data_IF_394836757391
#
_entry.id   IF_394836757391
#
_cell.length_a   1.000
_cell.length_b   1.000
_cell.length_c   1.000
_cell.angle_alpha   90.00
_cell.angle_beta   90.00
_cell.angle_gamma   90.00
#
_symmetry.space_group_name_H-M   'P 1'
#
loop_
_entity.id
_entity.type
_entity.pdbx_description
1 polymer ?
#
# COMPACT_ATOMS: atom_id res chain seq x y z
N UNK A 1 -14.74 12.46 7.13
CA UNK A 1 -14.29 13.44 7.91
C UNK A 1 -15.76 14.04 9.07
N UNK A 2 -16.56 14.02 8.08
CA UNK A 2 -17.82 14.63 9.51
C UNK A 2 -18.11 13.63 10.99
N UNK A 3 -17.99 11.76 10.38
CA UNK A 3 -18.11 10.81 11.63
C UNK A 3 -17.01 11.62 12.54
N UNK A 4 -15.95 12.26 12.47
CA UNK A 4 -14.95 12.86 13.77
C UNK A 4 -15.36 14.06 13.89
N UNK A 5 -16.00 15.07 13.62
CA UNK A 5 -17.07 15.95 14.01
C UNK A 5 -17.76 15.99 15.27
N UNK A 6 -18.50 14.25 14.95
CA UNK A 6 -19.51 14.00 16.22
C UNK A 6 -19.00 12.72 16.81
N UNK A 7 -17.63 12.31 17.13
CA UNK A 7 -17.02 11.22 17.14
C UNK A 7 -15.86 11.60 18.81
N UNK A 8 -15.31 12.96 18.29
CA UNK A 8 -14.34 13.55 19.03
C UNK A 8 -14.76 13.91 19.95
N UNK A 9 -15.86 14.98 20.30
CA UNK A 9 -16.60 15.41 21.10
C UNK A 9 -17.16 14.70 22.20
N UNK A 10 -17.98 13.88 21.52
CA UNK A 10 -18.62 12.65 22.33
C UNK A 10 -17.87 12.26 23.18
N UNK A 11 -16.95 11.68 22.55
CA UNK A 11 -15.34 10.69 23.47
C UNK A 11 -14.86 11.76 24.17
N UNK A 12 -14.66 12.48 23.93
CA UNK A 12 -13.37 13.10 25.00
C UNK A 12 -13.96 14.31 26.07
N UNK A 13 -15.54 14.46 25.48
CA UNK A 13 -16.21 15.69 26.79
C UNK A 13 -17.57 14.86 27.36
N UNK A 14 -17.30 13.27 27.50
CA UNK A 14 -18.47 12.22 27.52
C UNK A 14 -18.01 11.19 27.85
N UNK A 15 -17.57 10.49 26.88
CA UNK A 15 -17.17 9.00 27.54
C UNK A 15 -15.65 9.04 28.28
N UNK A 16 -14.98 9.97 28.33
CA UNK A 16 -13.36 9.24 28.83
C UNK A 16 -13.65 10.26 30.17
N UNK A 17 -14.49 11.45 30.66
CA UNK A 17 -14.48 11.47 31.67
C UNK A 17 -15.19 10.75 32.36
N UNK A 18 -16.57 10.07 31.80
CA UNK A 18 -17.48 8.98 32.37
C UNK A 18 -16.71 7.69 32.91
N UNK A 19 -16.13 7.45 32.00
CA UNK A 19 -14.64 5.90 32.53
C UNK A 19 -13.86 6.90 33.46
N UNK A 20 -13.02 7.56 33.28
CA UNK A 20 -12.40 8.38 34.63
C UNK A 20 -12.67 8.13 35.93
N UNK A 21 -14.37 8.83 35.94
CA UNK A 21 -15.02 9.42 37.02
C UNK A 21 -15.44 7.94 37.22
N UNK A 22 -15.66 6.97 36.86
CA UNK A 22 -15.98 5.34 37.47
C UNK A 22 -14.98 4.54 37.64
N UNK A 23 -13.42 4.91 37.33
CA UNK A 23 -12.53 4.50 37.70
C UNK A 23 -12.02 5.58 39.16
N UNK A 24 -12.12 6.75 39.33
CA UNK A 24 -11.99 6.89 40.49
C UNK A 24 -13.22 6.80 41.90
N UNK A 25 -14.52 6.70 41.17
CA UNK A 25 -15.74 5.94 42.17
C UNK A 25 -15.07 4.66 42.30
N UNK A 26 -14.61 3.89 41.95
CA UNK A 26 -14.31 2.29 42.40
C UNK A 26 -13.49 1.92 43.60
N UNK A 27 -12.43 3.22 43.47
CA UNK A 27 -11.67 3.24 44.77
C UNK A 27 -12.38 3.59 45.75
N UNK A 28 -13.49 4.85 45.69
CA UNK A 28 -14.46 4.62 47.28
C UNK A 28 -14.99 4.16 47.74
N UNK A 29 -16.08 2.45 46.91
CA UNK A 29 -16.96 1.53 47.67
C UNK A 29 -17.91 1.94 46.84
N UNK A 30 -18.69 2.79 46.16
CA UNK A 30 -20.18 2.67 45.87
C UNK A 30 -20.40 2.06 44.82
N UNK A 31 -20.07 0.78 44.64
CA UNK A 31 -20.53 0.31 43.50
C UNK A 31 -21.76 0.04 42.53
N UNK A 32 -23.10 1.10 43.14
CA UNK A 32 -23.85 1.56 42.33
C UNK A 32 -24.12 2.31 41.08
N UNK A 33 -22.88 3.32 42.54
CA UNK A 33 -22.68 4.58 41.38
C UNK A 33 -21.46 4.42 40.67
N UNK A 34 -20.86 3.82 40.46
CA UNK A 34 -19.76 2.78 39.89
C UNK A 34 -20.53 2.10 38.62
N UNK A 35 -21.40 1.43 38.59
CA UNK A 35 -21.90 0.62 37.49
C UNK A 35 -22.88 1.28 36.83
N UNK A 36 -23.61 2.57 37.17
CA UNK A 36 -24.43 3.64 36.51
C UNK A 36 -23.54 4.32 35.31
N UNK A 37 -22.31 5.13 36.60
CA UNK A 37 -21.36 5.48 35.33
C UNK A 37 -20.86 4.51 34.20
N UNK A 38 -20.27 3.14 34.49
CA UNK A 38 -20.12 2.34 33.56
C UNK A 38 -20.85 2.08 32.21
N UNK A 39 -22.18 1.77 32.64
CA UNK A 39 -23.51 1.84 31.62
C UNK A 39 -23.72 3.08 31.25
N UNK A 40 -23.62 4.04 31.43
CA UNK A 40 -23.47 5.48 30.90
C UNK A 40 -22.73 5.85 29.83
N UNK A 41 -20.90 5.34 30.30
CA UNK A 41 -20.21 5.42 29.00
C UNK A 41 -19.86 4.45 28.22
N UNK A 42 -21.03 3.02 28.33
CA UNK A 42 -21.35 2.42 27.06
C UNK A 42 -22.31 2.25 26.60
N UNK A 43 -22.88 3.18 27.03
CA UNK A 43 -24.50 3.88 26.12
C UNK A 43 -23.84 5.04 24.82
N UNK A 44 -23.31 5.67 25.63
CA UNK A 44 -22.34 7.03 24.88
C UNK A 44 -21.74 6.30 23.70
N UNK A 45 -20.69 5.31 23.69
CA UNK A 45 -19.76 4.72 23.31
C UNK A 45 -20.89 4.05 21.67
N UNK A 46 -22.24 3.01 22.41
CA UNK A 46 -23.06 2.23 21.88
C UNK A 46 -23.77 3.19 20.36
N UNK A 47 -24.51 4.40 21.52
CA UNK A 47 -25.01 5.61 20.67
C UNK A 47 -23.97 5.92 19.30
N UNK A 48 -22.81 6.17 19.52
CA UNK A 48 -21.83 6.28 18.75
C UNK A 48 -21.41 5.46 17.64
N UNK A 49 -21.34 4.27 18.05
CA UNK A 49 -21.38 3.57 17.14
C UNK A 49 -22.17 3.25 16.27
N UNK A 50 -23.86 3.14 16.54
CA UNK A 50 -24.82 2.79 16.10
C UNK A 50 -25.08 4.15 14.79
N UNK A 51 -24.57 5.46 15.39
CA UNK A 51 -24.69 6.54 14.26
C UNK A 51 -23.45 5.90 13.37
N UNK A 52 -22.25 5.29 13.98
CA UNK A 52 -20.92 5.41 12.54
C UNK A 52 -21.44 4.90 11.82
N UNK A 53 -21.57 3.42 11.85
CA UNK A 53 -22.09 2.17 11.24
C UNK A 53 -22.88 2.63 10.26
N UNK A 54 -23.78 4.32 9.95
CA UNK A 54 -25.34 3.99 9.58
C UNK A 54 -24.33 5.45 8.45
N UNK A 55 -23.19 5.76 8.60
CA UNK A 55 -22.65 6.65 7.50
C UNK A 55 -22.38 5.63 6.74
N UNK A 56 -22.58 6.65 5.32
CA UNK A 56 -21.65 5.86 4.15
C UNK A 56 -20.39 5.71 4.07
N UNK A 57 -20.19 4.89 3.19
CA UNK A 57 -18.82 4.70 2.94
C UNK A 57 -18.36 6.15 2.46
N UNK A 58 -17.23 7.02 2.96
CA UNK A 58 -16.80 8.48 2.53
C UNK A 58 -15.95 8.49 2.23
N UNK A 59 -15.27 7.75 2.04
CA UNK A 59 -13.46 7.51 2.03
C UNK A 59 -13.28 7.95 0.52
N UNK A 60 -13.15 9.78 0.26
CA UNK A 60 -12.65 10.39 -0.71
C UNK A 60 -11.52 10.16 -0.76
N UNK A 61 -11.23 9.57 -2.07
CA UNK A 61 -9.62 9.03 -2.15
C UNK A 61 -9.20 10.29 -3.22
N UNK A 62 -8.19 10.86 -1.71
CA UNK A 62 -7.65 12.45 -2.47
C UNK A 62 -6.20 11.80 -2.99
N UNK A 63 -5.86 12.42 -3.84
CA UNK A 63 -4.05 12.05 -4.64
C UNK A 63 -3.12 13.14 -4.02
N UNK A 64 -1.87 12.70 -3.45
CA UNK A 64 -1.02 13.67 -2.85
C UNK A 64 -1.34 14.73 -3.98
N UNK A 65 -1.57 15.35 -5.04
CA UNK A 65 -1.83 16.41 -5.98
C UNK A 65 -2.70 17.29 -5.38
N UNK A 66 -3.83 16.59 -4.61
CA UNK A 66 -4.80 17.46 -3.94
C UNK A 66 -4.50 18.05 -2.35
N UNK A 67 -3.50 17.71 -2.15
CA UNK A 67 -3.02 18.00 -0.32
C UNK A 67 -2.98 19.31 -0.51
N UNK A 68 -2.91 20.19 -1.31
CA UNK A 68 -2.45 21.91 -1.40
C UNK A 68 -3.58 22.49 -1.20
N UNK A 69 -4.86 21.65 -1.37
CA UNK A 69 -6.55 22.08 -1.18
C UNK A 69 -6.55 22.15 0.94
N UNK A 70 -6.05 21.20 1.20
CA UNK A 70 -5.90 21.84 2.83
C UNK A 70 -5.27 22.50 3.44
N UNK A 71 -4.78 23.46 2.51
CA UNK A 71 -4.18 24.80 3.22
C UNK A 71 -5.21 26.19 2.68
N UNK A 72 -6.10 25.82 1.64
CA UNK A 72 -7.07 26.92 1.39
C UNK A 72 -7.61 27.88 2.06
N UNK A 73 -8.35 26.90 3.12
CA UNK A 73 -9.01 27.46 4.13
C UNK A 73 -8.15 28.62 4.61
N UNK A 74 -7.00 28.02 5.53
CA UNK A 74 -6.25 28.87 6.11
C UNK A 74 -6.07 30.68 4.96
N UNK A 75 -5.10 30.18 3.68
CA UNK A 75 -5.50 31.26 2.71
C UNK A 75 -6.32 31.97 2.66
N UNK A 76 -7.73 31.69 2.75
CA UNK A 76 -9.09 32.46 2.19
C UNK A 76 -9.01 33.42 3.65
N UNK A 77 -8.99 32.63 4.80
CA UNK A 77 -8.90 33.35 6.39
C UNK A 77 -8.16 34.62 6.10
N UNK A 78 -6.84 34.04 6.16
CA UNK A 78 -5.62 34.87 5.99
C UNK A 78 -5.95 36.44 4.90
N UNK A 79 -6.42 36.04 3.68
CA UNK A 79 -6.83 36.97 2.54
C UNK A 79 -8.16 37.89 3.39
N UNK A 80 -8.77 37.15 3.67
CA UNK A 80 -10.20 38.03 4.11
C UNK A 80 -9.68 38.44 5.33
N UNK A 81 -9.13 38.34 6.74
CA UNK A 81 -8.80 39.26 7.25
C UNK A 81 -7.76 39.76 7.31
N UNK A 82 -6.74 40.15 6.41
CA UNK A 82 -5.77 41.23 6.27
C UNK A 82 -6.47 42.16 4.99
N UNK A 83 -7.51 41.88 4.40
CA UNK A 83 -8.00 42.53 3.04
C UNK A 83 -7.26 42.46 2.26
N UNK A 84 -6.04 41.53 1.80
CA UNK A 84 -5.10 41.60 1.06
C UNK A 84 -5.27 41.69 -0.76
N UNK A 85 -6.75 40.95 -0.81
CA UNK A 85 -7.07 40.88 -2.31
C UNK A 85 -7.38 42.64 -2.53
N UNK A 86 -7.45 43.53 -2.17
CA UNK A 86 -7.87 45.09 -1.83
C UNK A 86 -6.70 45.74 -2.39
N UNK A 87 -5.13 45.26 -1.07
CA UNK A 87 -4.32 46.41 -0.82
C UNK A 87 -2.98 45.78 -1.62
N UNK A 88 -2.83 44.18 -2.09
CA UNK A 88 -2.21 43.34 -2.79
C UNK A 88 -2.57 42.27 -3.71
N UNK A 89 -3.48 42.81 -4.48
CA UNK A 89 -3.96 41.53 -5.77
C UNK A 89 -2.77 40.83 -6.41
N UNK A 90 -1.72 42.11 -6.76
CA UNK A 90 -0.28 40.54 -7.17
C UNK A 90 0.07 39.74 -6.44
N UNK A 91 -0.37 39.85 -4.89
CA UNK A 91 0.54 38.58 -4.19
C UNK A 91 -0.78 37.43 -4.44
N UNK A 92 -2.12 37.51 -4.51
CA UNK A 92 -3.26 37.11 -4.71
C UNK A 92 -3.41 36.48 -6.06
N UNK A 93 -2.89 36.70 -6.85
CA UNK A 93 -2.57 36.18 -8.29
C UNK A 93 -1.47 35.09 -7.94
N UNK A 94 -0.63 35.77 -7.27
CA UNK A 94 0.96 34.90 -7.90
C UNK A 94 0.60 33.75 -6.41
N UNK A 95 0.03 33.59 -5.61
CA UNK A 95 -0.74 32.26 -4.96
C UNK A 95 -1.27 31.56 -5.61
N UNK A 96 -2.07 32.15 -5.76
CA UNK A 96 -3.17 31.56 -6.97
C UNK A 96 -2.81 30.37 -8.16
N UNK A 97 -1.43 31.41 -9.05
CA UNK A 97 -0.58 30.43 -9.70
C UNK A 97 0.01 29.11 -9.16
N UNK A 98 0.94 29.37 -7.53
CA UNK A 98 1.29 29.16 -7.15
C UNK A 98 0.96 27.39 -6.94
N UNK A 99 -0.43 27.28 -6.04
CA UNK A 99 -1.81 26.40 -6.69
C UNK A 99 -2.04 25.44 -7.66
N UNK A 100 -1.65 25.99 -8.66
CA UNK A 100 -1.50 24.83 -10.09
C UNK A 100 -0.37 24.21 -10.11
N UNK A 101 0.78 24.40 -9.57
CA UNK A 101 1.85 23.90 -9.91
C UNK A 101 1.73 22.59 -9.45
N UNK A 102 1.44 21.94 -8.25
CA UNK A 102 1.45 20.78 -8.20
C UNK A 102 0.37 19.56 -9.68
N UNK A 103 -0.50 20.33 -9.64
CA UNK A 103 -0.92 19.34 -11.33
C UNK A 103 0.01 19.46 -12.44
N UNK A 104 0.65 20.37 -12.64
CA UNK A 104 1.75 20.62 -13.92
C UNK A 104 3.01 19.63 -13.69
N UNK A 105 3.90 18.98 -12.14
CA UNK A 105 4.97 18.75 -11.99
C UNK A 105 4.50 16.95 -12.42
N UNK A 106 5.02 16.79 -13.39
CA UNK A 106 5.29 15.11 -13.98
C UNK A 106 6.47 14.79 -13.33
N UNK A 107 6.39 13.20 -12.86
CA UNK A 107 7.63 12.81 -12.54
C UNK A 107 8.83 13.11 -13.49
N UNK A 108 10.19 12.85 -13.13
CA UNK A 108 11.00 12.43 -13.59
C UNK A 108 11.04 11.73 -14.92
N UNK A 109 11.11 11.81 -16.12
CA UNK A 109 10.58 11.30 -17.32
C UNK A 109 11.61 10.20 -17.18
N UNK A 110 12.83 10.18 -17.32
CA UNK A 110 13.71 8.87 -17.45
C UNK A 110 13.93 7.96 -15.96
N UNK A 111 13.41 8.45 -15.06
CA UNK A 111 14.08 7.01 -13.84
C UNK A 111 12.58 6.50 -13.43
N UNK A 112 12.93 5.24 -13.08
CA UNK A 112 12.31 4.37 -12.55
C UNK A 112 12.40 3.78 -10.99
N UNK A 113 11.75 3.76 -10.01
CA UNK A 113 11.54 3.49 -8.99
C UNK A 113 10.84 2.11 -8.48
N UNK A 114 11.41 1.56 -7.39
CA UNK A 114 11.11 0.14 -6.52
C UNK A 114 10.81 0.66 -5.34
N UNK A 115 9.19 0.49 -4.98
CA UNK A 115 8.52 0.73 -3.76
C UNK A 115 8.34 -0.70 -2.96
N UNK A 116 8.65 -1.09 -1.85
CA UNK A 116 8.45 -2.15 -1.02
C UNK A 116 7.23 -1.52 -0.52
N UNK A 117 6.41 -2.33 -0.36
CA UNK A 117 5.35 -1.85 0.54
C UNK A 117 5.43 -2.22 1.74
N UNK A 118 4.66 -1.67 3.08
CA UNK A 118 4.59 -2.30 4.55
C UNK A 118 3.52 -3.10 4.44
N UNK A 119 3.30 -4.26 4.46
CA UNK A 119 2.07 -5.28 4.12
C UNK A 119 1.96 -5.89 5.43
N UNK A 120 2.71 -5.77 6.20
CA UNK A 120 3.10 -6.83 7.26
C UNK A 120 3.82 -7.88 7.13
N UNK A 121 2.81 -8.95 7.02
CA UNK A 121 3.52 -10.41 6.58
C UNK A 121 3.16 -11.12 5.36
N UNK A 122 4.48 -11.17 4.38
CA UNK A 122 3.85 -10.83 2.53
C UNK A 122 4.72 -10.29 2.29
N UNK A 123 4.94 -9.89 1.08
CA UNK A 123 5.57 -9.04 -0.10
C UNK A 123 4.41 -8.33 -0.77
N UNK A 124 4.56 -7.27 -0.96
CA UNK A 124 4.24 -6.36 -2.05
C UNK A 124 5.16 -5.49 -2.35
N UNK A 125 5.52 -5.14 -3.57
CA UNK A 125 6.48 -4.21 -4.23
C UNK A 125 6.03 -3.74 -5.63
N UNK A 126 6.28 -2.47 -5.34
CA UNK A 126 5.61 -2.01 -6.89
C UNK A 126 6.74 -0.98 -7.71
N UNK A 127 6.70 -1.62 -8.97
CA UNK A 127 7.68 -1.14 -9.83
C UNK A 127 7.08 0.07 -10.81
N UNK A 128 7.42 1.16 -10.52
CA UNK A 128 6.94 2.69 -11.08
C UNK A 128 7.86 3.12 -12.34
N UNK A 129 7.37 3.57 -13.70
CA UNK A 129 8.10 4.28 -15.05
C UNK A 129 6.34 5.12 -15.05
N UNK A 130 6.99 6.03 -15.65
CA UNK A 130 5.86 7.29 -16.40
C UNK A 130 4.75 7.22 -16.22
N UNK A 131 4.69 6.76 -14.79
CA UNK A 131 3.38 7.18 -14.16
C UNK A 131 2.32 5.41 -14.33
N UNK A 132 2.68 5.05 -14.55
CA UNK A 132 2.70 3.20 -14.90
C UNK A 132 3.47 2.86 -13.56
N UNK A 133 2.39 1.60 -13.44
CA UNK A 133 3.02 0.47 -12.37
C UNK A 133 2.72 -0.47 -12.22
N UNK A 134 3.49 -1.99 -12.43
CA UNK A 134 3.46 -3.34 -11.97
C UNK A 134 3.94 -3.42 -10.13
N UNK A 135 3.01 -4.67 -10.33
CA UNK A 135 2.95 -5.08 -8.52
C UNK A 135 3.76 -6.35 -8.61
N UNK A 136 4.64 -6.62 -7.49
CA UNK A 136 5.03 -7.69 -7.26
C UNK A 136 4.44 -8.53 -6.04
N UNK A 137 3.38 -9.35 -6.22
CA UNK A 137 2.98 -9.74 -4.90
C UNK A 137 2.04 -8.49 -4.32
N UNK A 138 1.41 -9.12 -3.85
CA UNK A 138 -0.62 -8.63 -3.28
C UNK A 138 -0.22 -8.06 -1.65
N UNK A 139 0.44 -9.20 -1.19
CA UNK A 139 0.25 -9.12 0.61
C UNK A 139 -0.29 -10.18 1.53
N UNK A 140 -0.73 -10.10 2.40
CA UNK A 140 -1.74 -10.98 2.81
C UNK A 140 -3.42 -10.66 2.94
N UNK A 141 -3.96 -11.40 3.31
CA UNK A 141 -5.18 -11.07 3.51
C UNK A 141 -6.13 -12.05 4.49
N UNK A 142 -7.19 -11.53 5.74
CA UNK A 142 -7.16 -11.99 6.43
C UNK A 142 -8.99 -11.70 6.73
N UNK A 143 -9.64 -12.50 7.75
CA UNK A 143 -11.47 -12.90 7.65
C UNK A 143 -11.95 -11.11 7.35
N UNK A 144 -11.28 -10.07 7.69
CA UNK A 144 -11.92 -8.62 7.83
C UNK A 144 -11.20 -7.49 6.73
N UNK A 145 -10.25 -8.17 5.72
CA UNK A 145 -9.94 -7.54 4.70
C UNK A 145 -8.23 -8.15 4.00
N UNK A 146 -7.70 -7.34 3.17
CA UNK A 146 -6.51 -7.83 2.34
C UNK A 146 -5.76 -6.07 2.30
N UNK A 147 -4.48 -6.50 2.50
CA UNK A 147 -3.48 -5.29 1.85
C UNK A 147 -3.30 -4.57 0.33
N UNK A 148 -4.37 -5.26 -0.43
CA UNK A 148 -4.63 -4.82 -1.28
C UNK A 148 -5.59 -3.37 -1.56
N UNK A 149 -6.80 -3.66 -0.79
CA UNK A 149 -7.81 -2.61 -0.08
C UNK A 149 -7.27 -1.78 1.03
N UNK A 150 -6.65 -2.29 1.84
CA UNK A 150 -5.86 -1.61 2.72
C UNK A 150 -4.62 -0.50 3.02
N UNK A 151 -3.74 -1.50 1.81
CA UNK A 151 -2.52 -0.15 1.53
C UNK A 151 -2.34 -0.07 0.31
N UNK A 152 -2.55 -1.31 -1.19
CA UNK A 152 -1.74 -1.28 -2.55
C UNK A 152 -2.83 -0.19 -3.05
N UNK A 153 -3.81 -0.72 -3.20
CA UNK A 153 -5.23 0.24 -3.82
C UNK A 153 -5.05 2.00 -3.41
N UNK A 154 -5.00 2.48 -1.86
CA UNK A 154 -4.78 3.75 -1.60
C UNK A 154 -3.35 3.98 -1.88
N UNK A 155 -2.14 3.33 -2.35
CA UNK A 155 -0.72 3.96 -2.27
C UNK A 155 -0.87 4.30 -3.49
N UNK A 156 -1.44 3.22 -4.38
CA UNK A 156 -1.20 3.35 -6.07
C UNK A 156 -2.06 4.90 -6.21
N UNK A 157 -3.25 4.64 -5.95
CA UNK A 157 -4.00 6.26 -5.99
C UNK A 157 -3.35 7.39 -5.16
N UNK A 158 -2.77 7.48 -3.91
CA UNK A 158 -1.71 8.30 -3.58
C UNK A 158 -1.03 9.02 -4.56
N UNK A 159 -0.35 8.26 -5.12
CA UNK A 159 0.89 8.62 -6.21
C UNK A 159 0.41 8.12 -7.50
N UNK A 160 -1.26 8.42 -7.82
CA UNK A 160 -1.31 8.53 -9.45
C UNK A 160 -0.71 7.54 -10.57
N UNK A 161 -0.83 6.29 -9.70
CA UNK A 161 -0.09 5.04 -10.57
C UNK A 161 -0.85 4.44 -11.04
N UNK A 162 -1.13 4.39 -12.80
CA UNK A 162 -2.17 3.25 -13.43
C UNK A 162 -1.27 1.89 -12.87
N UNK A 163 -1.75 1.05 -12.72
CA UNK A 163 -1.27 -0.97 -12.21
C UNK A 163 -1.63 -1.37 -13.94
N UNK A 164 -1.20 -1.37 -14.44
CA UNK A 164 -0.79 -2.36 -15.51
C UNK A 164 -0.76 -4.19 -15.54
N UNK A 165 -0.03 -4.77 -14.39
CA UNK A 165 0.10 -6.07 -14.50
C UNK A 165 0.82 -5.62 -12.92
N UNK A 166 0.67 -7.60 -12.72
CA UNK A 166 0.71 -8.22 -11.19
C UNK A 166 1.47 -9.54 -11.66
N UNK A 167 2.93 -9.57 -10.91
CA UNK A 167 3.53 -10.54 -10.93
C UNK A 167 3.04 -11.40 -9.28
N UNK A 168 2.78 -12.25 -9.86
CA UNK A 168 2.62 -13.68 -8.38
C UNK A 168 3.74 -14.13 -8.06
N UNK A 169 4.97 -14.40 -7.10
CA UNK A 169 5.72 -15.10 -6.55
C UNK A 169 5.46 -16.41 -6.37
N UNK A 170 4.36 -17.09 -5.70
CA UNK A 170 4.23 -18.19 -5.57
C UNK A 170 2.66 -18.04 -5.31
N UNK A 171 1.89 -19.09 -4.67
CA UNK A 171 0.47 -19.31 -4.09
C UNK A 171 -0.32 -18.94 -2.82
N UNK A 172 0.78 -18.07 -1.90
CA UNK A 172 0.73 -18.30 -0.52
C UNK A 172 0.00 -16.78 0.01
N UNK A 173 -0.89 -17.42 0.96
CA UNK A 173 -2.25 -16.29 0.79
C UNK A 173 -1.48 -14.93 1.47
N UNK A 174 -0.30 -14.74 1.97
CA UNK A 174 0.65 -14.02 2.43
C UNK A 174 1.05 -12.96 1.52
N UNK A 175 0.91 -13.45 0.10
CA UNK A 175 1.82 -13.11 -1.23
C UNK A 175 0.31 -12.80 -2.19
N UNK A 176 -0.63 -13.39 -2.23
CA UNK A 176 -1.55 -13.70 -3.53
C UNK A 176 -3.13 -12.78 -2.59
N UNK A 177 -2.95 -12.15 -1.18
CA UNK A 177 -4.11 -11.94 -0.44
C UNK A 177 -5.13 -10.89 -0.91
N UNK A 178 -4.38 -9.78 -1.47
CA UNK A 178 -4.44 -8.56 -2.03
C UNK A 178 -5.45 -8.55 -3.48
N UNK A 179 -5.05 -10.04 -4.17
CA UNK A 179 -5.07 -10.11 -5.32
C UNK A 179 -6.00 -9.85 -6.04
N UNK A 180 -7.90 -10.05 -5.60
CA UNK A 180 -8.65 -9.90 -6.01
C UNK A 180 -8.92 -8.63 -6.18
N UNK A 181 -8.90 -8.03 -4.94
CA UNK A 181 -9.23 -6.69 -4.63
C UNK A 181 -8.45 -5.49 -5.14
N UNK A 182 -7.36 -5.80 -5.83
CA UNK A 182 -6.50 -5.47 -6.38
C UNK A 182 -6.73 -5.18 -7.89
N UNK A 183 -7.83 -6.77 -8.49
CA UNK A 183 -8.23 -6.64 -9.88
C UNK A 183 -9.16 -6.02 -10.10
N UNK A 184 -10.09 -6.09 -9.16
CA UNK A 184 -11.54 -5.18 -8.90
C UNK A 184 -11.16 -3.70 -9.02
N UNK A 185 -10.28 -3.58 -8.52
CA UNK A 185 -9.93 -1.77 -8.86
C UNK A 185 -8.81 -1.37 -10.70
N UNK A 186 -8.49 -2.65 -10.85
CA UNK A 186 -7.52 -2.46 -12.12
C UNK A 186 -8.15 -3.76 -13.19
N UNK A 187 -9.20 -4.16 -13.49
CA UNK A 187 -9.50 -5.61 -14.43
C UNK A 187 -8.96 -5.58 -15.25
N UNK A 188 -7.85 -4.57 -16.20
CA UNK A 188 -7.69 -4.66 -17.49
C UNK A 188 -5.67 -5.06 -16.83
N UNK A 189 -5.58 -4.93 -15.50
CA UNK A 189 -4.17 -5.71 -15.33
C UNK A 189 -3.56 -6.86 -15.95
N UNK A 190 -2.96 -7.27 -16.11
CA UNK A 190 -2.95 -8.68 -16.62
C UNK A 190 -1.61 -9.29 -15.47
N UNK A 191 -2.11 -10.69 -15.18
CA UNK A 191 -1.66 -11.52 -14.06
C UNK A 191 -0.29 -12.05 -14.93
N UNK A 192 0.96 -12.30 -14.60
CA UNK A 192 1.84 -13.38 -14.43
C UNK A 192 2.21 -14.01 -12.97
N UNK A 193 2.28 -15.52 -13.56
CA UNK A 193 2.53 -16.26 -12.26
C UNK A 193 3.17 -17.62 -12.62
N UNK A 194 4.15 -18.74 -11.96
CA UNK A 194 4.38 -19.60 -12.40
C UNK A 194 2.82 -21.00 -11.93
N UNK A 195 2.28 -20.57 -11.37
CA UNK A 195 0.81 -21.18 -11.17
C UNK A 195 0.05 -22.08 -12.45
N UNK A 196 -0.01 -21.46 -13.11
CA UNK A 196 -0.84 -21.95 -14.75
C UNK A 196 -2.29 -22.00 -14.15
N UNK A 197 -2.61 -20.61 -13.07
CA UNK A 197 -3.94 -20.58 -13.38
C UNK A 197 -4.29 -19.77 -14.14
N UNK A 198 -5.69 -19.92 -15.04
CA UNK A 198 -6.73 -19.79 -15.81
C UNK A 198 -6.53 -17.99 -15.81
N UNK A 199 -5.79 -17.40 -17.18
CA UNK A 199 -6.01 -16.08 -17.61
C UNK A 199 -4.82 -15.26 -16.96
N UNK A 200 -3.75 -15.95 -16.23
CA UNK A 200 -2.16 -15.82 -16.00
C UNK A 200 -1.29 -15.89 -17.21
N UNK A 201 -0.30 -15.09 -17.33
CA UNK A 201 0.38 -15.19 -18.19
C UNK A 201 1.64 -16.21 -17.30
N UNK A 202 2.14 -16.73 -18.00
CA UNK A 202 3.35 -17.55 -17.32
C UNK A 202 4.84 -16.85 -17.23
N UNK A 203 5.12 -17.13 -15.96
CA UNK A 203 6.29 -16.93 -15.08
C UNK A 203 7.30 -17.71 -14.88
N UNK A 204 8.03 -18.49 -15.77
CA UNK A 204 8.92 -19.86 -16.03
C UNK A 204 10.35 -19.24 -16.43
N UNK A 205 11.49 -19.95 -16.18
CA UNK A 205 12.86 -19.38 -16.67
C UNK A 205 12.67 -19.41 -18.16
N UNK A 206 13.75 -18.42 -18.90
CA UNK A 206 13.65 -18.34 -20.24
C UNK A 206 12.15 -17.20 -20.65
N UNK A 207 11.16 -16.57 -19.77
CA UNK A 207 9.98 -15.62 -19.92
C UNK A 207 11.42 -14.63 -20.05
N UNK A 208 10.58 -13.62 -21.55
CA UNK A 208 11.44 -12.43 -21.25
C UNK A 208 10.16 -11.39 -21.79
N UNK A 209 10.10 -10.23 -21.49
CA UNK A 209 9.02 -9.39 -21.56
C UNK A 209 10.05 -7.99 -21.56
N UNK A 210 9.69 -6.46 -22.08
CA UNK A 210 9.59 -5.36 -21.53
C UNK A 210 8.40 -4.54 -21.36
N UNK A 211 8.67 -3.57 -20.17
CA UNK A 211 7.94 -2.61 -19.93
C UNK A 211 7.75 -1.49 -19.79
N UNK A 212 7.66 -0.39 -20.10
CA UNK A 212 8.38 1.35 -20.42
C UNK A 212 9.85 0.99 -20.39
N UNK A 213 10.32 0.77 -21.19
CA UNK A 213 11.79 0.53 -21.68
C UNK A 213 12.86 -0.19 -20.45
N UNK A 214 11.96 -1.04 -19.56
CA UNK A 214 12.56 -2.44 -18.42
C UNK A 214 12.60 -3.43 -18.89
N UNK A 215 13.54 -3.96 -19.05
CA UNK A 215 13.72 -5.63 -19.72
C UNK A 215 13.44 -6.37 -18.36
N UNK A 216 12.49 -7.37 -18.50
CA UNK A 216 12.26 -8.61 -17.14
C UNK A 216 12.84 -9.75 -17.91
N UNK A 217 13.36 -10.51 -16.71
CA UNK A 217 13.73 -11.55 -17.29
C UNK A 217 12.97 -12.82 -16.13
N UNK A 218 12.78 -13.50 -16.31
CA UNK A 218 12.24 -14.34 -15.50
C UNK A 218 13.09 -15.54 -15.85
N UNK A 219 13.96 -16.18 -14.06
CA UNK A 219 15.10 -16.98 -13.86
C UNK A 219 14.49 -18.39 -13.15
N UNK A 220 13.21 -18.33 -12.98
CA UNK A 220 12.90 -19.39 -11.84
C UNK A 220 11.34 -19.34 -11.54
N UNK A 221 10.30 -20.50 -11.55
CA UNK A 221 10.77 -21.71 -11.32
C UNK A 221 11.00 -22.50 -13.17
N UNK A 222 11.10 -23.30 -12.94
CA UNK A 222 11.76 -24.24 -14.20
C UNK A 222 10.91 -24.38 -15.19
N UNK A 223 10.47 -24.17 -16.56
CA UNK A 223 9.70 -25.02 -17.07
C UNK A 223 9.11 -26.59 -16.34
N UNK A 224 7.39 -26.47 -16.47
CA UNK A 224 7.34 -28.09 -16.19
C UNK A 224 7.92 -28.38 -14.79
N UNK A 225 8.34 -27.53 -13.51
CA UNK A 225 8.76 -27.80 -12.40
C UNK A 225 8.02 -28.23 -11.79
N UNK A 226 8.13 -29.06 -10.69
CA UNK A 226 6.96 -29.94 -9.66
C UNK A 226 6.91 -29.26 -8.20
N UNK A 227 7.93 -28.40 -8.18
CA UNK A 227 7.97 -27.81 -6.81
C UNK A 227 6.67 -26.97 -6.69
N UNK A 228 6.81 -26.57 -5.28
CA UNK A 228 5.55 -25.83 -4.36
C UNK A 228 5.35 -25.41 -3.77
N UNK A 229 4.48 -24.09 -3.44
CA UNK A 229 4.76 -22.95 -2.21
C UNK A 229 6.17 -22.08 -3.00
N UNK A 230 6.84 -21.70 -1.71
CA UNK A 230 8.07 -21.01 -1.58
C UNK A 230 9.34 -21.53 -2.51
N UNK A 231 9.73 -22.49 -3.12
CA UNK A 231 10.45 -23.15 -3.99
C UNK A 231 9.94 -22.83 -5.32
N UNK A 232 8.50 -22.64 -5.29
CA UNK A 232 8.06 -22.25 -6.60
C UNK A 232 8.11 -20.83 -7.69
N UNK A 233 8.62 -20.14 -6.29
CA UNK A 233 8.30 -18.12 -6.51
C UNK A 233 8.98 -18.46 -8.12
N UNK A 234 7.94 -17.41 -8.57
CA UNK A 234 8.40 -16.59 -10.08
C UNK A 234 9.57 -15.38 -9.50
N UNK A 235 10.46 -16.13 -9.81
CA UNK A 235 11.68 -14.73 -9.78
C UNK A 235 12.78 -14.31 -11.22
N UNK A 236 12.67 -12.97 -10.67
CA UNK A 236 12.53 -12.00 -11.95
C UNK A 236 13.74 -10.84 -11.61
N UNK A 237 14.25 -10.99 -12.36
CA UNK A 237 15.60 -9.69 -12.91
C UNK A 237 14.79 -8.43 -13.56
N UNK A 238 15.11 -7.48 -12.98
CA UNK A 238 14.17 -6.47 -14.15
C UNK A 238 15.74 -5.60 -14.37
N UNK A 239 15.83 -4.66 -15.13
CA UNK A 239 16.97 -3.85 -15.55
C UNK A 239 16.73 -2.87 -16.92
N UNK A 240 17.49 -1.58 -16.18
CA UNK A 240 17.32 -0.40 -17.86
C UNK A 240 18.87 -0.75 -18.10
N UNK A 241 19.37 -1.29 -17.88
CA UNK A 241 20.48 -1.83 -18.85
C UNK A 241 21.83 -0.74 -18.03
N UNK A 242 21.62 0.02 -16.84
CA UNK A 242 22.66 0.53 -15.73
C UNK A 242 21.98 -0.05 -14.20
N UNK A 243 21.28 -0.01 -13.97
CA UNK A 243 20.98 -0.24 -12.68
C UNK A 243 20.10 -1.91 -13.08
N UNK A 244 19.55 -2.51 -11.85
CA UNK A 244 19.28 -3.96 -12.04
C UNK A 244 18.40 -4.39 -10.76
N UNK A 245 17.17 -4.74 -10.21
CA UNK A 245 16.91 -5.76 -9.25
C UNK A 245 16.32 -6.81 -9.69
N UNK A 246 16.98 -7.88 -8.07
CA UNK A 246 16.12 -9.01 -8.26
C UNK A 246 15.19 -9.27 -7.72
N UNK A 247 14.08 -9.65 -7.91
CA UNK A 247 12.72 -10.31 -7.21
C UNK A 247 12.76 -11.64 -6.91
N UNK A 248 13.22 -12.24 -5.72
CA UNK A 248 13.21 -13.17 -5.31
C UNK A 248 11.84 -13.95 -4.89
N UNK A 249 10.92 -13.50 -4.48
CA UNK A 249 9.85 -13.84 -3.65
C UNK A 249 10.32 -14.68 -2.53
N UNK A 250 9.73 -15.39 -1.96
CA UNK A 250 10.41 -16.50 -1.26
C UNK A 250 10.55 -17.93 -1.15
N UNK A 251 11.70 -17.69 -1.92
CA UNK A 251 12.22 -19.33 -2.61
C UNK A 251 13.03 -19.57 -1.68
N UNK A 252 13.39 -20.51 -0.94
CA UNK A 252 13.93 -21.34 0.61
C UNK A 252 15.38 -21.81 -0.44
N UNK A 253 16.28 -21.94 0.77
CA UNK A 253 18.18 -22.28 0.37
C UNK A 253 18.38 -23.37 -0.67
N UNK A 254 16.95 -24.25 -1.15
CA UNK A 254 16.83 -25.38 -2.05
C UNK A 254 17.22 -24.84 -3.42
N UNK A 255 16.02 -23.61 -3.96
CA UNK A 255 15.58 -23.09 -5.06
C UNK A 255 17.15 -21.95 -5.27
N UNK A 256 17.54 -21.63 -4.07
CA UNK A 256 18.58 -20.12 -4.27
C UNK A 256 20.06 -21.24 -4.74
N UNK A 257 20.45 -22.34 -4.16
CA UNK A 257 21.19 -23.33 -4.21
C UNK A 257 21.30 -23.46 -5.68
N UNK A 258 19.50 -24.13 -6.20
CA UNK A 258 19.62 -24.19 -7.77
C UNK A 258 19.68 -23.35 -8.83
N UNK A 259 19.18 -22.72 -8.31
CA UNK A 259 19.78 -21.30 -9.05
C UNK A 259 21.38 -20.88 -9.08
N UNK A 260 21.93 -20.38 -8.42
CA UNK A 260 23.12 -20.14 -8.40
C UNK A 260 24.03 -21.17 -9.28
N UNK A 261 24.07 -22.90 -8.68
CA UNK A 261 24.79 -23.25 -9.44
C UNK A 261 24.72 -23.69 -10.61
N UNK A 262 23.95 -22.94 -11.35
CA UNK A 262 23.45 -23.04 -12.61
C UNK A 262 23.40 -21.68 -13.33
N UNK A 263 23.09 -20.84 -12.83
CA UNK A 263 22.36 -19.20 -13.49
C UNK A 263 23.80 -18.04 -12.87
N UNK A 264 24.36 -18.00 -11.83
CA UNK A 264 24.99 -17.19 -10.90
C UNK A 264 25.69 -16.08 -11.88
N UNK A 265 26.05 -16.42 -13.46
CA UNK A 265 26.20 -15.35 -14.43
C UNK A 265 24.55 -14.10 -14.45
N UNK A 266 24.03 -14.83 -14.68
CA UNK A 266 22.31 -13.74 -15.17
C UNK A 266 21.82 -13.34 -13.52
N UNK A 267 22.62 -13.68 -12.17
CA UNK A 267 21.80 -12.94 -10.90
C UNK A 267 23.02 -11.52 -10.70
N UNK A 268 24.11 -11.58 -11.07
CA UNK A 268 24.04 -9.65 -10.83
C UNK A 268 23.48 -8.59 -11.09
N UNK A 269 23.20 -8.37 -9.75
CA UNK A 269 21.95 -7.13 -9.38
C UNK A 269 22.55 -6.06 -8.69
N UNK A 270 22.13 -4.77 -8.86
CA UNK A 270 22.10 -3.66 -8.05
C UNK A 270 21.78 -3.95 -6.86
N UNK A 271 20.36 -4.76 -6.61
CA UNK A 271 19.72 -4.91 -5.47
C UNK A 271 18.96 -6.26 -5.83
N UNK A 272 18.96 -6.71 -4.49
CA UNK A 272 18.38 -8.20 -4.10
C UNK A 272 17.33 -8.18 -3.29
N UNK A 273 15.91 -8.33 -3.42
CA UNK A 273 15.16 -8.49 -2.80
C UNK A 273 15.66 -9.92 -1.66
N UNK A 274 15.19 -9.73 -0.80
CA UNK A 274 16.32 -10.89 0.43
C UNK A 274 15.19 -11.99 0.46
N UNK A 275 15.15 -12.98 0.16
CA UNK A 275 14.10 -14.00 0.07
C UNK A 275 13.32 -14.47 1.40
N UNK A 276 12.21 -14.45 1.26
CA UNK A 276 11.52 -15.64 2.39
C UNK A 276 11.37 -14.57 3.87
N UNK A 277 11.06 -13.30 3.92
CA UNK A 277 11.42 -11.88 5.21
C UNK A 277 12.35 -12.40 5.73
N UNK A 278 13.78 -12.90 5.10
CA UNK A 278 15.39 -12.70 6.00
C UNK A 278 14.67 -13.87 7.67
N UNK A 279 14.18 -14.54 7.29
CA UNK A 279 13.96 -16.19 8.16
C UNK A 279 15.00 -16.44 7.74
N UNK A 280 16.01 -17.15 9.71
CA UNK A 280 16.81 -17.92 9.92
C UNK A 280 17.96 -18.89 9.15
N UNK A 281 17.48 -18.47 7.55
CA UNK A 281 18.24 -19.22 6.57
C UNK A 281 18.71 -17.68 5.65
N UNK A 282 20.46 -17.92 6.25
CA UNK A 282 21.20 -16.76 5.53
C UNK A 282 21.08 -17.14 4.17
N UNK A 283 20.92 -16.31 3.34
CA UNK A 283 20.20 -16.32 1.93
C UNK A 283 21.94 -17.01 1.19
N UNK A 284 21.63 -17.57 0.60
CA UNK A 284 23.35 -17.93 -0.43
C UNK A 284 23.80 -16.69 -0.88
N UNK A 285 24.94 -16.84 -0.78
CA UNK A 285 25.59 -15.54 -1.53
C UNK A 285 26.16 -15.11 -2.91
N UNK A 286 25.36 -14.50 -3.55
CA UNK A 286 25.69 -14.62 -4.91
C UNK A 286 27.17 -13.66 -5.43
#
# INVERSE_FOLDING_TARGET
MAANLLAVPLVTLLAVPLILTAMLVHLSGPDIVESLLWLAADRVLALLFWGLRRLPDGWLTLDARWLWISILPWLLVMGWRFQSWRHSPALCLSVLFLLTRPFSRQPPADEWRVTMLDVGQGLAMVIERHGKALLYDTGPAWPQGDSGQQVIIPWLRWHHLQLQGIMLSHEHLDHRGGLDSVLQAWPQAWVRSPLGWAHHLPCHRGERWQWQGLNFQALWPLPGSTAKGNNHSCVVRIDDGRSSILLTGDIERQAEQAIVSRYWRHLTSTLIQVPHHGSNTPPARC
#
